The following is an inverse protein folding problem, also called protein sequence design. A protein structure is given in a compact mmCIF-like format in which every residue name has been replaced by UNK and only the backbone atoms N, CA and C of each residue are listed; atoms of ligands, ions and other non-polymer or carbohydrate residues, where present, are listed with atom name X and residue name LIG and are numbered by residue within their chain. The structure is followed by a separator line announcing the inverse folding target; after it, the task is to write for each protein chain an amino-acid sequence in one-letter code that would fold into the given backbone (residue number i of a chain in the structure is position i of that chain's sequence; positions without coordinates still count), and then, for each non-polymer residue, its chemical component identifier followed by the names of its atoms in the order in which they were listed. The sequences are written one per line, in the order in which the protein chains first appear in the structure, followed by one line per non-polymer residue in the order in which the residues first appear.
data_IF_542531650655
#
_entry.id   IF_542531650655
#
_cell.length_a   1.000
_cell.length_b   1.000
_cell.length_c   1.000
_cell.angle_alpha   90.00
_cell.angle_beta   90.00
_cell.angle_gamma   90.00
#
_symmetry.space_group_name_H-M   'P 1'
#
loop_
_entity.id
_entity.type
_entity.pdbx_description
1 polymer ?
#
# COMPACT_ATOMS: atom_id res chain seq x y z
N UNK A 1 -23.06 -37.49 -22.86
CA UNK A 1 -22.16 -36.45 -23.10
C UNK A 1 -21.12 -36.61 -21.81
N UNK A 2 -20.27 -37.54 -22.38
CA UNK A 2 -18.77 -37.96 -21.72
C UNK A 2 -17.81 -36.58 -21.58
N UNK A 3 -17.75 -35.81 -20.79
CA UNK A 3 -16.85 -34.92 -20.21
C UNK A 3 -15.61 -35.05 -19.91
N UNK A 4 -14.87 -35.25 -20.80
CA UNK A 4 -13.65 -36.10 -20.95
C UNK A 4 -12.22 -35.46 -20.68
N UNK A 5 -12.29 -33.97 -20.39
CA UNK A 5 -10.97 -33.29 -19.74
C UNK A 5 -11.36 -32.14 -19.45
N UNK A 6 -11.95 -32.32 -18.22
CA UNK A 6 -12.11 -30.64 -17.29
C UNK A 6 -10.55 -30.94 -16.61
N UNK A 7 -9.74 -29.82 -17.02
CA UNK A 7 -8.74 -29.61 -16.02
C UNK A 7 -8.86 -28.42 -15.33
N UNK A 8 -9.14 -28.18 -13.97
CA UNK A 8 -9.47 -26.93 -13.01
C UNK A 8 -7.96 -26.16 -13.04
N UNK A 9 -8.25 -24.80 -13.37
CA UNK A 9 -6.45 -24.02 -13.77
C UNK A 9 -6.21 -24.31 -12.41
N UNK A 10 -4.79 -24.96 -12.83
CA UNK A 10 -3.55 -25.42 -12.15
C UNK A 10 -3.05 -23.94 -11.16
N UNK A 11 -3.24 -23.47 -9.68
CA UNK A 11 -3.01 -22.40 -9.63
C UNK A 11 -1.35 -22.65 -9.35
N UNK A 12 -0.67 -22.34 -10.36
CA UNK A 12 0.74 -22.09 -10.04
C UNK A 12 1.17 -20.90 -8.84
N UNK A 13 1.26 -21.52 -7.79
CA UNK A 13 1.99 -20.74 -6.34
C UNK A 13 3.56 -20.37 -7.34
N UNK A 14 4.26 -20.02 -8.01
CA UNK A 14 5.42 -19.41 -8.31
C UNK A 14 5.96 -19.90 -6.98
N UNK A 15 6.26 -20.93 -6.41
CA UNK A 15 6.69 -21.79 -5.31
C UNK A 15 8.66 -21.52 -5.86
N UNK A 16 9.46 -20.35 -5.54
CA UNK A 16 11.05 -20.32 -5.47
C UNK A 16 11.57 -21.91 -5.52
N UNK A 17 12.56 -22.27 -6.47
CA UNK A 17 13.01 -23.51 -6.01
C UNK A 17 13.59 -23.38 -4.50
N UNK A 18 13.34 -24.46 -4.21
CA UNK A 18 14.10 -24.78 -2.76
C UNK A 18 15.76 -24.09 -2.48
N UNK A 19 15.61 -23.35 -1.41
CA UNK A 19 16.97 -22.70 -0.96
C UNK A 19 16.91 -21.46 -1.98
N UNK A 20 16.18 -20.68 -2.68
CA UNK A 20 15.70 -19.54 -3.10
C UNK A 20 14.80 -18.58 -2.71
N UNK A 21 15.08 -17.33 -1.48
CA UNK A 21 14.02 -16.51 -1.76
C UNK A 21 13.84 -16.50 -3.08
N UNK A 22 12.23 -15.47 -3.02
CA UNK A 22 12.01 -14.15 -4.01
C UNK A 22 12.89 -12.96 -3.72
N UNK A 23 13.53 -12.82 -3.68
CA UNK A 23 14.85 -11.36 -3.16
C UNK A 23 15.15 -10.90 -4.49
N UNK A 24 14.58 -10.84 -5.80
CA UNK A 24 14.78 -9.74 -6.78
C UNK A 24 13.92 -9.52 -7.34
N UNK A 25 13.18 -8.84 -6.84
CA UNK A 25 12.25 -7.71 -7.33
C UNK A 25 11.68 -6.12 -6.57
N UNK A 26 12.65 -5.47 -6.69
CA UNK A 26 12.30 -4.03 -5.96
C UNK A 26 10.83 -3.56 -6.17
N UNK A 27 10.40 -4.34 -7.34
CA UNK A 27 9.53 -4.00 -8.15
C UNK A 27 8.54 -4.81 -8.56
N UNK A 28 7.05 -4.76 -8.60
CA UNK A 28 6.25 -5.44 -9.03
C UNK A 28 5.57 -5.41 -10.44
N UNK A 29 6.53 -4.78 -10.95
CA UNK A 29 7.12 -4.45 -12.62
C UNK A 29 7.56 -5.59 -13.29
N UNK A 30 6.55 -6.22 -14.39
CA UNK A 30 6.47 -6.76 -15.29
C UNK A 30 6.80 -6.40 -16.72
N UNK A 31 7.16 -6.96 -17.80
CA UNK A 31 7.21 -6.81 -19.04
C UNK A 31 5.91 -7.67 -19.94
N UNK A 32 5.28 -6.94 -20.24
CA UNK A 32 4.15 -7.86 -20.99
C UNK A 32 4.43 -6.88 -22.62
N UNK A 33 3.81 -7.99 -23.64
CA UNK A 33 3.46 -7.76 -25.10
C UNK A 33 2.30 -7.47 -25.17
N UNK A 34 1.53 -6.66 -26.51
CA UNK A 34 0.51 -6.11 -26.36
C UNK A 34 0.48 -6.13 -27.73
N UNK A 35 -0.61 -6.79 -28.80
CA UNK A 35 -0.54 -6.06 -30.01
C UNK A 35 1.15 -6.26 -30.43
N UNK A 36 2.26 -7.24 -30.08
CA UNK A 36 3.41 -7.10 -30.56
C UNK A 36 4.12 -6.03 -30.15
N UNK A 37 3.80 -5.05 -29.38
CA UNK A 37 4.25 -4.00 -28.51
C UNK A 37 4.49 -4.16 -27.45
N UNK A 38 5.81 -4.57 -26.64
CA UNK A 38 6.53 -4.20 -25.14
C UNK A 38 5.57 -3.53 -24.45
N UNK A 39 5.29 -3.77 -23.13
CA UNK A 39 4.60 -2.65 -22.83
C UNK A 39 4.80 -2.75 -21.11
N UNK A 40 5.28 -2.32 -20.14
CA UNK A 40 5.43 -2.89 -18.73
C UNK A 40 4.01 -2.30 -18.00
N UNK A 41 3.70 -3.53 -17.09
CA UNK A 41 2.50 -4.01 -16.15
C UNK A 41 3.32 -4.15 -14.70
N UNK A 42 2.36 -3.57 -13.70
CA UNK A 42 2.45 -3.80 -11.84
C UNK A 42 1.77 -4.96 -11.88
N UNK A 43 2.41 -5.51 -11.65
CA UNK A 43 1.12 -6.73 -11.02
C UNK A 43 0.68 -6.77 -9.20
N UNK A 44 -0.54 -5.77 -9.36
CA UNK A 44 -1.05 -5.22 -7.63
C UNK A 44 -2.04 -6.55 -7.36
N UNK A 45 -1.57 -6.88 -6.26
CA UNK A 45 -2.70 -8.00 -5.33
C UNK A 45 -3.67 -7.20 -4.67
N UNK A 46 -3.42 -5.96 -4.60
CA UNK A 46 -4.32 -5.06 -3.94
C UNK A 46 -5.46 -4.61 -5.01
N UNK A 47 -5.14 -4.48 -6.33
CA UNK A 47 -5.84 -3.37 -7.25
C UNK A 47 -7.68 -4.50 -7.41
N UNK A 48 -8.59 -3.79 -7.33
CA UNK A 48 -9.91 -4.58 -7.70
C UNK A 48 -9.80 -5.49 -8.69
N UNK A 49 -9.53 -4.48 -9.92
CA UNK A 49 -9.52 -4.87 -11.04
C UNK A 49 -8.49 -4.25 -12.49
N UNK A 50 -8.15 -4.84 -13.14
CA UNK A 50 -7.04 -4.49 -14.23
C UNK A 50 -7.51 -3.18 -14.60
N UNK A 51 -6.70 -2.23 -15.30
CA UNK A 51 -6.91 -1.11 -15.33
C UNK A 51 -5.55 0.12 -16.15
N UNK A 52 -6.22 0.85 -17.45
CA UNK A 52 -4.95 1.00 -17.77
C UNK A 52 -5.17 2.74 -17.82
N UNK A 53 -4.41 3.91 -17.62
CA UNK A 53 -4.27 4.66 -18.30
C UNK A 53 -4.82 4.85 -19.47
N UNK A 54 -5.71 5.79 -19.69
CA UNK A 54 -6.09 6.44 -21.78
C UNK A 54 -4.47 7.03 -22.19
N UNK A 55 -3.91 7.13 -21.61
CA UNK A 55 -2.46 8.35 -22.41
C UNK A 55 -1.76 6.94 -22.81
N UNK A 56 -1.46 5.71 -21.64
CA UNK A 56 -0.77 4.96 -21.41
C UNK A 56 -1.00 4.00 -22.75
N UNK A 57 -2.27 3.44 -23.10
CA UNK A 57 -2.71 2.40 -23.50
C UNK A 57 -2.65 3.24 -25.68
N UNK A 58 -2.86 4.21 -25.34
CA UNK A 58 -2.56 4.92 -26.40
C UNK A 58 -1.11 5.07 -27.47
N UNK A 59 -0.29 4.75 -26.27
CA UNK A 59 0.87 4.53 -26.79
C UNK A 59 1.36 2.75 -27.30
N UNK A 60 0.78 1.94 -26.46
CA UNK A 60 0.74 0.58 -26.74
C UNK A 60 -0.28 -0.17 -27.45
N UNK A 61 -1.25 0.74 -27.77
CA UNK A 61 -2.22 -0.17 -28.72
C UNK A 61 -2.98 0.86 -29.60
N UNK A 62 -2.78 0.90 -31.01
CA UNK A 62 -3.49 1.42 -31.67
C UNK A 62 -5.07 1.09 -32.07
N UNK A 63 -5.72 2.12 -32.31
CA UNK A 63 -7.13 2.13 -32.42
C UNK A 63 -8.18 1.29 -31.27
N UNK A 64 -7.60 1.59 -29.93
CA UNK A 64 -8.33 0.70 -28.67
C UNK A 64 -9.92 1.02 -28.66
N UNK A 65 -10.11 2.79 -29.26
CA UNK A 65 -11.21 3.07 -29.45
C UNK A 65 -12.32 2.87 -29.51
N UNK A 66 -12.46 1.94 -30.64
CA UNK A 66 -13.08 1.24 -31.58
C UNK A 66 -13.32 0.23 -31.31
N UNK A 67 -12.74 -0.33 -30.28
CA UNK A 67 -12.97 -1.69 -29.48
C UNK A 67 -13.57 -1.52 -27.83
N UNK A 68 -13.71 -0.42 -27.54
CA UNK A 68 -14.49 0.44 -26.45
C UNK A 68 -15.65 -0.15 -25.89
N UNK A 69 -16.04 -1.29 -24.99
CA UNK A 69 -17.48 -1.51 -24.46
C UNK A 69 -17.30 -0.23 -23.39
N UNK A 70 -19.24 -0.20 -23.70
CA UNK A 70 -19.56 0.91 -22.41
C UNK A 70 -19.20 0.17 -21.28
N UNK A 71 -19.38 1.14 -20.00
CA UNK A 71 -19.09 0.53 -18.90
C UNK A 71 -20.13 1.21 -17.99
N UNK A 72 -20.99 0.71 -17.33
CA UNK A 72 -22.03 0.82 -16.49
C UNK A 72 -21.62 0.80 -15.02
N UNK A 73 -22.17 2.07 -14.36
CA UNK A 73 -22.30 2.52 -13.13
C UNK A 73 -20.81 1.87 -11.92
N UNK A 74 -19.54 1.98 -12.65
CA UNK A 74 -18.62 1.79 -11.66
C UNK A 74 -17.36 2.84 -10.97
N UNK A 75 -17.66 3.33 -9.99
CA UNK A 75 -16.82 4.16 -9.42
C UNK A 75 -15.72 3.43 -9.16
N UNK A 76 -14.39 4.17 -9.63
CA UNK A 76 -13.03 4.07 -9.30
C UNK A 76 -12.72 4.97 -8.18
N UNK A 77 -11.70 4.90 -7.65
CA UNK A 77 -10.96 5.82 -6.20
C UNK A 77 -9.73 4.98 -6.19
N UNK A 78 -8.92 6.19 -6.45
CA UNK A 78 -7.00 5.97 -6.00
C UNK A 78 -6.83 6.61 -4.93
N UNK A 79 -5.73 6.22 -4.32
CA UNK A 79 -5.68 6.84 -3.34
C UNK A 79 -5.42 8.85 -3.36
N UNK A 80 -5.00 9.28 -4.02
CA UNK A 80 -4.66 10.17 -4.68
C UNK A 80 -5.38 11.04 -5.45
N UNK A 81 -6.17 10.47 -6.31
CA UNK A 81 -6.91 10.94 -7.56
C UNK A 81 -7.90 10.34 -7.81
N UNK A 82 -9.41 11.27 -8.08
CA UNK A 82 -10.29 10.35 -8.75
C UNK A 82 -10.29 10.06 -10.01
N UNK A 83 -10.43 8.57 -10.46
CA UNK A 83 -10.12 7.98 -11.92
C UNK A 83 -11.55 7.94 -12.42
N UNK A 84 -12.02 8.71 -13.64
CA UNK A 84 -13.21 8.67 -14.80
C UNK A 84 -12.70 7.57 -15.51
N UNK A 85 -13.61 6.54 -15.07
CA UNK A 85 -13.58 5.66 -16.27
C UNK A 85 -14.40 5.97 -17.67
N UNK A 86 -13.67 5.50 -18.81
CA UNK A 86 -13.83 5.43 -20.20
C UNK A 86 -14.54 4.07 -20.95
N UNK A 87 -14.31 3.16 -20.34
CA UNK A 87 -14.85 1.96 -21.09
C UNK A 87 -14.38 1.05 -20.40
N UNK A 88 -14.47 -0.67 -20.96
CA UNK A 88 -14.14 -1.14 -20.97
C UNK A 88 -13.15 -2.11 -22.04
N UNK A 89 -11.91 -2.69 -22.23
CA UNK A 89 -11.74 -3.21 -23.33
C UNK A 89 -10.98 -4.47 -22.96
N UNK A 90 -11.78 -5.71 -24.02
CA UNK A 90 -11.38 -6.96 -23.82
C UNK A 90 -9.34 -7.08 -25.11
N UNK A 91 -8.62 -7.40 -24.38
CA UNK A 91 -6.83 -7.81 -25.24
C UNK A 91 -6.75 -8.99 -24.80
N UNK A 92 -5.75 -9.24 -25.62
CA UNK A 92 -4.71 -10.55 -25.21
C UNK A 92 -3.32 -9.58 -24.40
N UNK A 93 -2.62 -10.64 -23.77
CA UNK A 93 -1.41 -9.83 -23.33
C UNK A 93 -0.66 -11.31 -23.53
N UNK A 94 0.76 -10.98 -24.06
CA UNK A 94 1.67 -12.06 -23.61
C UNK A 94 2.60 -11.75 -22.28
N UNK A 95 2.91 -12.57 -21.74
CA UNK A 95 3.77 -13.16 -20.35
C UNK A 95 5.34 -13.39 -20.52
N UNK A 96 5.90 -12.91 -21.49
CA UNK A 96 7.48 -13.45 -21.79
C UNK A 96 8.13 -14.44 -19.99
N UNK A 97 8.18 -15.40 -20.73
CA UNK A 97 8.77 -16.19 -19.57
C UNK A 97 9.65 -17.36 -19.87
N UNK A 98 11.18 -17.73 -19.90
CA UNK A 98 12.23 -18.75 -19.96
C UNK A 98 11.85 -19.90 -20.28
N UNK A 99 11.06 -20.21 -19.33
CA UNK A 99 10.30 -21.78 -20.07
C UNK A 99 9.11 -21.79 -21.05
N UNK A 100 8.87 -20.78 -21.54
CA UNK A 100 7.32 -20.50 -22.69
C UNK A 100 6.64 -19.38 -21.92
N UNK A 101 6.56 -18.71 -23.11
CA UNK A 101 5.55 -17.54 -22.98
C UNK A 101 4.45 -17.42 -22.62
N UNK A 102 3.57 -17.20 -21.68
CA UNK A 102 1.87 -17.62 -20.87
C UNK A 102 1.23 -16.19 -21.94
N UNK A 103 -0.04 -16.49 -22.78
CA UNK A 103 -1.01 -15.66 -23.30
C UNK A 103 -2.24 -15.56 -22.67
N UNK A 104 -2.63 -14.38 -22.34
CA UNK A 104 -3.79 -14.09 -21.39
C UNK A 104 -4.71 -13.51 -22.22
N UNK A 105 -5.74 -14.29 -22.51
CA UNK A 105 -7.12 -12.68 -22.58
C UNK A 105 -7.61 -12.43 -21.33
N UNK A 106 -8.10 -10.66 -21.23
CA UNK A 106 -8.13 -9.84 -20.33
C UNK A 106 -9.16 -8.66 -20.85
N UNK A 107 -9.79 -8.43 -19.56
CA UNK A 107 -10.56 -7.14 -19.54
C UNK A 107 -9.67 -5.96 -19.06
N UNK A 108 -9.82 -5.14 -19.32
CA UNK A 108 -9.44 -3.89 -18.80
C UNK A 108 -10.27 -2.52 -18.56
N UNK A 109 -10.24 -1.98 -17.75
CA UNK A 109 -11.38 -0.79 -17.41
C UNK A 109 -10.14 0.56 -18.20
N UNK A 110 -10.13 1.09 -18.84
CA UNK A 110 -9.67 2.77 -19.28
C UNK A 110 -10.46 3.67 -18.33
N UNK A 111 -8.98 4.49 -17.55
CA UNK A 111 -9.58 5.33 -17.09
C UNK A 111 -8.90 6.71 -17.59
N UNK A 112 -9.14 7.43 -17.16
CA UNK A 112 -8.51 8.55 -17.31
C UNK A 112 -8.20 9.73 -15.79
N UNK A 113 -7.27 10.31 -15.51
CA UNK A 113 -7.16 10.81 -14.20
C UNK A 113 -7.27 12.48 -14.57
N UNK A 114 -8.28 12.79 -13.28
CA UNK A 114 -8.92 14.77 -13.75
C UNK A 114 -7.78 14.96 -12.69
N UNK A 115 -7.29 15.71 -13.63
CA UNK A 115 -6.56 16.78 -12.66
C UNK A 115 -7.22 17.38 -11.28
N UNK A 116 -7.00 17.10 -10.28
CA UNK A 116 -7.60 17.41 -9.43
C UNK A 116 -7.27 18.76 -8.95
N UNK A 117 -8.39 19.41 -8.90
CA UNK A 117 -8.65 20.47 -8.65
C UNK A 117 -8.86 20.91 -6.90
N UNK A 118 -8.18 19.72 -5.99
CA UNK A 118 -7.81 19.70 -4.67
C UNK A 118 -6.34 18.76 -4.86
N UNK A 119 -5.45 19.94 -5.26
CA UNK A 119 -4.65 20.34 -4.21
C UNK A 119 -4.91 20.62 -3.10
N UNK A 120 -5.65 20.49 -2.30
CA UNK A 120 -5.92 21.08 -1.07
C UNK A 120 -5.38 19.83 0.07
N UNK A 121 -4.10 19.92 0.10
CA UNK A 121 -3.34 20.15 0.82
C UNK A 121 -2.40 20.80 1.11
N UNK A 122 -2.81 22.08 0.04
CA UNK A 122 -2.66 23.56 0.69
C UNK A 122 -2.89 23.88 2.29
N UNK A 123 -2.60 23.36 3.49
CA UNK A 123 -2.06 24.17 4.81
C UNK A 123 -2.67 25.60 4.10
N UNK A 124 -3.70 25.82 4.17
CA UNK A 124 -4.03 27.61 4.25
C UNK A 124 -3.11 28.07 5.35
N UNK A 125 -1.93 28.89 4.89
CA UNK A 125 -0.58 29.79 5.61
C UNK A 125 -1.91 31.21 5.80
N UNK A 126 -3.00 30.63 6.96
CA UNK A 126 -3.20 31.73 7.47
C UNK A 126 -1.82 32.22 8.46
N UNK A 127 -1.23 33.10 7.68
CA UNK A 127 -0.41 34.45 8.34
C UNK A 127 -0.90 34.92 9.35
N UNK A 128 -1.05 33.63 10.25
CA UNK A 128 -1.09 34.32 12.06
C UNK A 128 0.32 35.19 11.95
N UNK A 129 -0.24 36.16 12.12
CA UNK A 129 0.73 37.22 12.85
C UNK A 129 1.45 36.56 14.10
N UNK A 130 2.53 36.30 13.78
CA UNK A 130 3.19 35.36 15.14
C UNK A 130 3.63 36.71 16.01
N UNK A 131 3.20 36.86 16.97
CA UNK A 131 3.04 37.47 18.31
C UNK A 131 4.36 36.99 19.14
N UNK A 132 5.55 37.12 19.01
CA UNK A 132 6.80 36.52 19.44
C UNK A 132 6.61 36.68 20.97
N UNK A 133 6.15 35.95 21.17
CA UNK A 133 6.09 35.45 22.60
C UNK A 133 7.89 34.98 23.13
N UNK A 134 8.25 36.19 24.18
CA UNK A 134 9.49 36.18 24.31
C UNK A 134 10.17 35.16 24.93
N UNK A 135 11.12 34.11 24.55
CA UNK A 135 11.98 32.71 24.94
C UNK A 135 11.91 32.58 26.35
N UNK A 136 11.52 31.89 27.15
CA UNK A 136 11.24 30.96 28.44
C UNK A 136 11.87 29.53 27.98
N UNK A 137 13.53 29.89 28.30
CA UNK A 137 14.03 28.62 28.41
C UNK A 137 13.60 27.43 29.22
N UNK A 138 12.30 26.67 28.39
CA UNK A 138 11.66 25.42 29.25
C UNK A 138 12.50 24.37 28.80
N UNK A 139 12.84 23.70 30.40
CA UNK A 139 14.27 22.70 30.55
C UNK A 139 12.90 21.37 30.15
N UNK A 140 11.71 21.26 30.07
CA UNK A 140 11.16 19.88 29.64
C UNK A 140 11.24 19.91 27.94
N UNK A 141 11.15 21.23 27.14
CA UNK A 141 11.04 20.83 25.56
C UNK A 141 12.69 20.20 25.27
N UNK A 142 13.81 20.75 26.22
CA UNK A 142 14.92 19.84 25.86
C UNK A 142 15.00 18.69 25.78
N UNK A 143 14.36 18.19 27.19
CA UNK A 143 14.16 16.49 27.32
C UNK A 143 13.52 16.05 26.26
N UNK A 144 12.27 16.79 25.89
CA UNK A 144 11.32 15.92 24.89
C UNK A 144 12.41 15.68 23.38
N UNK A 145 13.50 16.77 22.96
CA UNK A 145 13.89 16.70 21.94
C UNK A 145 15.00 15.42 22.00
N UNK A 146 15.77 15.59 23.15
CA UNK A 146 16.50 14.69 23.69
C UNK A 146 16.01 13.02 24.09
N UNK A 147 14.48 13.10 23.98
CA UNK A 147 14.14 11.35 24.52
C UNK A 147 13.57 11.40 23.09
N UNK A 148 12.71 11.90 21.96
CA UNK A 148 11.70 11.78 21.43
C UNK A 148 11.96 12.07 20.52
N UNK A 149 12.91 13.09 19.65
CA UNK A 149 13.61 13.28 18.37
C UNK A 149 14.92 13.49 17.45
N UNK A 150 15.41 12.22 18.61
CA UNK A 150 17.29 11.86 18.85
C UNK A 150 16.59 10.97 17.28
N UNK A 151 15.53 10.38 16.89
CA UNK A 151 15.29 9.92 16.05
C UNK A 151 15.26 10.04 14.69
N UNK A 152 14.69 11.61 14.65
CA UNK A 152 13.83 12.02 14.31
C UNK A 152 14.76 13.12 12.73
N UNK A 153 14.33 12.46 11.65
CA UNK A 153 15.13 13.24 10.39
C UNK A 153 14.56 14.41 10.08
N UNK A 154 15.28 15.51 10.64
CA UNK A 154 14.76 16.93 10.25
C UNK A 154 15.72 17.48 9.12
N UNK A 155 14.50 17.91 7.78
CA UNK A 155 15.36 18.50 6.78
C UNK A 155 16.81 19.16 6.96
N UNK A 156 17.86 19.08 6.11
CA UNK A 156 18.82 20.11 6.49
C UNK A 156 18.38 21.22 5.43
N UNK A 157 17.40 21.43 4.80
CA UNK A 157 17.33 22.85 4.47
C UNK A 157 16.72 23.32 5.00
N UNK A 158 15.76 23.04 6.07
CA UNK A 158 15.39 24.28 6.87
C UNK A 158 16.30 25.29 7.20
N UNK A 159 15.52 26.31 7.67
CA UNK A 159 16.36 27.51 8.15
C UNK A 159 16.06 27.43 9.71
N UNK A 160 17.45 27.86 10.68
CA UNK A 160 17.30 27.94 12.08
C UNK A 160 16.32 28.05 12.65
N UNK A 161 15.32 29.30 12.40
CA UNK A 161 13.94 29.86 12.85
C UNK A 161 12.77 28.62 12.74
N UNK A 162 12.69 28.32 11.34
CA UNK A 162 11.74 27.47 10.63
C UNK A 162 11.96 25.89 11.67
N UNK A 163 13.18 25.79 12.52
CA UNK A 163 13.14 24.60 12.88
C UNK A 163 13.38 24.69 14.16
N UNK A 164 13.07 25.96 15.13
CA UNK A 164 12.45 26.36 16.32
C UNK A 164 11.45 26.09 16.26
N UNK A 165 10.36 26.91 15.21
CA UNK A 165 9.33 26.83 15.48
C UNK A 165 8.43 25.70 15.31
N UNK A 166 8.82 24.84 14.65
CA UNK A 166 8.34 23.23 14.30
C UNK A 166 8.85 22.63 15.66
N UNK A 167 9.82 22.57 16.12
CA UNK A 167 10.25 21.92 17.27
C UNK A 167 8.82 22.40 18.20
N UNK A 168 8.68 23.79 18.58
CA UNK A 168 7.37 24.10 19.24
C UNK A 168 6.04 23.27 18.89
N UNK A 169 5.78 23.54 17.49
CA UNK A 169 4.72 23.01 17.61
C UNK A 169 4.58 21.60 17.93
N UNK A 170 5.62 21.12 17.77
CA UNK A 170 5.89 19.15 17.73
C UNK A 170 5.58 19.31 19.50
N UNK A 171 6.21 20.11 20.42
CA UNK A 171 6.30 19.99 21.90
C UNK A 171 4.69 20.16 22.34
N UNK A 172 4.29 21.16 21.70
CA UNK A 172 2.68 21.57 22.24
C UNK A 172 1.58 20.20 21.76
N UNK A 173 1.77 19.55 20.56
CA UNK A 173 1.15 18.73 20.60
C UNK A 173 1.71 17.49 20.99
N UNK A 174 2.93 17.09 22.16
CA UNK A 174 3.50 15.88 22.21
C UNK A 174 2.55 14.85 22.63
N UNK A 175 1.52 14.89 22.92
CA UNK A 175 0.51 14.13 23.67
C UNK A 175 0.13 13.27 22.53
N UNK A 176 0.28 13.85 21.12
CA UNK A 176 -0.28 12.89 20.43
C UNK A 176 0.23 12.23 19.44
N UNK A 177 1.50 11.95 19.84
CA UNK A 177 2.50 11.12 19.08
C UNK A 177 2.57 9.77 20.46
N UNK A 178 2.53 8.52 20.29
CA UNK A 178 2.56 7.58 20.86
C UNK A 178 4.02 7.56 21.66
N UNK A 179 4.11 7.47 23.01
CA UNK A 179 5.33 6.99 23.55
C UNK A 179 5.33 5.62 24.02
N UNK A 180 6.51 5.02 24.19
CA UNK A 180 6.46 3.65 25.29
C UNK A 180 5.83 3.18 25.92
N UNK A 181 5.13 4.24 27.05
CA UNK A 181 4.43 4.33 27.38
C UNK A 181 3.10 4.50 27.50
N UNK A 182 2.78 5.07 26.18
CA UNK A 182 1.13 4.98 25.75
C UNK A 182 1.24 5.18 24.20
N UNK A 183 1.25 3.36 24.05
CA UNK A 183 1.43 3.41 22.31
C UNK A 183 -0.21 3.51 21.90
N UNK A 184 0.06 3.62 20.60
CA UNK A 184 -1.24 3.94 19.69
C UNK A 184 -2.50 2.72 19.74
N UNK A 185 -3.48 3.06 19.81
CA UNK A 185 -4.51 2.35 20.86
C UNK A 185 -4.53 2.04 22.01
N UNK A 186 -3.93 1.98 23.32
CA UNK A 186 -4.50 1.92 24.87
C UNK A 186 -5.40 3.00 25.07
N UNK A 187 -6.63 3.10 24.17
CA UNK A 187 -7.74 3.83 24.36
C UNK A 187 -8.63 3.36 25.19
N UNK A 188 -8.51 3.26 26.18
CA UNK A 188 -9.33 3.48 27.39
C UNK A 188 -10.78 3.30 27.24
N UNK A 189 -11.43 2.39 27.48
CA UNK A 189 -12.97 2.37 27.25
C UNK A 189 -13.49 1.87 26.07
N UNK A 190 -12.88 1.42 25.16
CA UNK A 190 -12.75 0.94 24.14
C UNK A 190 -12.43 -0.49 23.79
N UNK A 191 -12.73 -1.41 25.20
CA UNK A 191 -12.09 -2.74 25.32
C UNK A 191 -13.16 -3.79 24.22
N UNK A 192 -11.84 -4.65 23.72
CA UNK A 192 -13.34 -5.26 22.63
C UNK A 192 -13.93 -6.70 23.39
N UNK A 193 -14.64 -6.87 24.06
CA UNK A 193 -15.34 -8.03 24.06
C UNK A 193 -15.85 -9.19 23.23
N UNK A 194 -14.56 -9.64 22.43
CA UNK A 194 -14.68 -11.12 22.04
C UNK A 194 -15.14 -11.86 22.61
N UNK A 195 -16.98 -12.14 22.69
CA UNK A 195 -17.82 -13.83 23.31
C UNK A 195 -17.37 -14.92 22.10
N UNK A 196 -16.99 -16.20 22.45
CA UNK A 196 -16.52 -17.24 22.17
C UNK A 196 -18.26 -17.73 22.20
N UNK A 197 -19.22 -17.37 20.64
CA UNK A 197 -20.12 -18.31 20.42
C UNK A 197 -19.62 -19.65 20.55
N UNK A 198 -18.92 -20.36 20.60
CA UNK A 198 -18.53 -21.94 20.54
C UNK A 198 -18.14 -22.58 22.48
N UNK A 199 -18.90 -23.60 22.72
CA UNK A 199 -18.72 -24.06 23.90
C UNK A 199 -17.81 -25.27 23.54
N UNK A 200 -16.98 -25.87 24.54
CA UNK A 200 -16.60 -26.65 24.15
C UNK A 200 -17.25 -28.40 23.80
N UNK A 201 -16.46 -28.90 23.23
CA UNK A 201 -15.24 -29.46 22.63
C UNK A 201 -14.99 -28.04 21.54
N UNK A 202 -13.80 -26.92 21.72
CA UNK A 202 -13.29 -26.55 20.47
C UNK A 202 -12.86 -27.19 19.32
N UNK A 203 -13.70 -26.37 18.23
CA UNK A 203 -12.75 -27.24 16.53
C UNK A 203 -11.39 -27.45 16.64
N UNK A 204 -11.13 -28.75 16.23
CA UNK A 204 -9.97 -29.13 16.00
C UNK A 204 -9.06 -28.08 15.57
N UNK A 205 -9.03 -27.20 14.50
CA UNK A 205 -8.07 -26.01 14.44
C UNK A 205 -7.26 -24.95 15.23
N UNK A 206 -8.49 -24.58 16.61
CA UNK A 206 -8.20 -24.35 17.34
C UNK A 206 -7.35 -24.80 18.80
N UNK A 207 -7.39 -26.17 18.36
CA UNK A 207 -6.42 -27.26 19.35
C UNK A 207 -5.37 -27.53 18.91
N UNK A 208 -4.65 -26.91 17.23
CA UNK A 208 -3.55 -27.28 16.86
C UNK A 208 -2.60 -26.20 17.89
N UNK A 209 -1.07 -27.36 17.82
CA UNK A 209 -0.11 -26.52 18.38
C UNK A 209 0.31 -25.46 17.76
N UNK A 210 0.93 -24.57 17.75
CA UNK A 210 1.38 -23.68 16.88
C UNK A 210 3.09 -24.37 15.90
N UNK A 211 3.26 -23.80 14.76
CA UNK A 211 3.92 -24.69 13.62
C UNK A 211 5.17 -24.17 14.68
N UNK A 212 6.16 -25.05 14.35
CA UNK A 212 7.55 -25.14 14.78
C UNK A 212 7.77 -24.13 14.01
N UNK A 213 8.61 -22.46 14.47
CA UNK A 213 9.25 -21.94 14.39
C UNK A 213 10.90 -21.89 13.91
N UNK A 214 11.20 -21.16 12.76
CA UNK A 214 12.70 -21.80 12.54
C UNK A 214 13.66 -21.11 14.12
N UNK A 215 14.89 -21.32 14.27
CA UNK A 215 15.72 -21.16 15.18
C UNK A 215 16.06 -19.55 14.92
N UNK A 216 16.31 -19.06 13.63
CA UNK A 216 16.39 -18.00 13.53
C UNK A 216 15.11 -16.47 13.54
N UNK A 217 14.32 -17.29 13.38
CA UNK A 217 12.80 -16.97 13.69
C UNK A 217 12.42 -16.57 15.04
N UNK A 218 12.66 -17.75 15.60
CA UNK A 218 12.18 -17.32 17.30
C UNK A 218 13.63 -16.87 17.64
N UNK A 219 14.83 -16.51 17.47
CA UNK A 219 15.94 -15.12 18.08
C UNK A 219 14.74 -14.27 18.02
N UNK A 220 14.33 -13.54 16.71
CA UNK A 220 14.00 -12.27 16.13
C UNK A 220 12.09 -12.52 17.01
N UNK A 221 11.83 -13.34 16.86
CA UNK A 221 10.69 -12.88 17.80
C UNK A 221 11.08 -12.64 19.01
N UNK A 222 11.96 -13.23 20.21
CA UNK A 222 12.21 -13.32 21.30
C UNK A 222 12.50 -11.64 21.74
N UNK A 223 13.21 -11.00 20.47
CA UNK A 223 13.84 -9.60 20.79
C UNK A 223 12.22 -8.76 21.11
N UNK A 224 11.20 -9.07 20.39
CA UNK A 224 9.79 -8.44 20.54
C UNK A 224 8.76 -8.92 21.19
N UNK A 225 9.25 -10.05 21.98
CA UNK A 225 7.94 -10.52 22.95
C UNK A 225 8.64 -10.69 24.10
N UNK A 226 9.54 -10.36 24.69
CA UNK A 226 10.41 -9.87 25.74
C UNK A 226 10.92 -8.59 25.50
#
# INVERSE_FOLDING_TARGET
MHLIHVQDAKMQKTKPARSKYYTAGSSCITNIVIKNKEAKMNSDSGAFCTGVGRDYLGMIYTNWQEKLMPIECIKLRSASKDMHPFGILEAVMILPHPAGSIRLKFECVIFHYTKNKRQKFSFPLEKREITVIRKVKNVNKDRFVSDQLIEAQISPELRLEMKEEFIEILFQYREAFSSDNEPLGSIKGHELDIMLNVEGPYPPLLRRPAYPASPRARELLETHIY
#
